data_IF_211135469698
#
_entry.id   IF_211135469698
#
_cell.length_a   1.000
_cell.length_b   1.000
_cell.length_c   1.000
_cell.angle_alpha   90.00
_cell.angle_beta   90.00
_cell.angle_gamma   90.00
#
_symmetry.space_group_name_H-M   'P 1'
#
loop_
_entity.id
_entity.type
_entity.pdbx_description
1 polymer ?
#
# COMPACT_ATOMS: atom_id res chain seq x y z
N UNK A 1 -1.17 -14.56 -31.40
CA UNK A 1 -0.44 -14.63 -30.62
C UNK A 1 0.32 -13.48 -30.08
N UNK A 2 -0.24 -12.96 -28.55
CA UNK A 2 0.39 -11.66 -27.59
C UNK A 2 1.17 -11.94 -26.96
N UNK A 3 2.72 -11.52 -26.30
CA UNK A 3 3.14 -12.05 -25.39
C UNK A 3 2.44 -11.63 -24.21
N UNK A 4 2.58 -12.65 -23.26
CA UNK A 4 2.09 -12.21 -21.71
C UNK A 4 3.55 -11.92 -21.62
N UNK A 5 3.82 -10.99 -21.61
CA UNK A 5 4.99 -10.13 -20.67
C UNK A 5 4.72 -10.81 -19.17
N UNK A 6 4.97 -11.31 -18.27
CA UNK A 6 5.09 -12.13 -16.78
C UNK A 6 5.86 -11.15 -15.56
N UNK A 7 5.97 -9.60 -16.50
CA UNK A 7 6.71 -8.67 -16.04
C UNK A 7 6.36 -7.34 -15.46
N UNK A 8 6.71 -6.57 -15.07
CA UNK A 8 6.43 -4.94 -14.99
C UNK A 8 7.65 -4.48 -15.57
N UNK A 9 7.84 -3.85 -16.84
CA UNK A 9 8.42 -3.69 -17.79
C UNK A 9 8.86 -2.33 -18.42
N UNK A 10 9.73 -1.51 -18.11
CA UNK A 10 10.10 -0.68 -19.49
C UNK A 10 11.48 -1.79 -20.46
N UNK A 11 11.55 -1.34 -21.23
CA UNK A 11 12.66 -1.83 -22.51
C UNK A 11 13.55 -2.34 -22.15
N UNK A 12 14.23 -3.67 -22.31
CA UNK A 12 15.46 -4.67 -22.31
C UNK A 12 16.15 -4.89 -21.39
N UNK A 13 15.90 -5.60 -21.10
CA UNK A 13 16.80 -6.21 -19.73
C UNK A 13 16.91 -6.40 -18.48
N UNK A 14 16.39 -4.94 -17.71
CA UNK A 14 16.21 -4.81 -16.24
C UNK A 14 14.77 -5.29 -15.42
N UNK A 15 14.51 -6.31 -15.05
CA UNK A 15 13.13 -6.28 -14.25
C UNK A 15 13.63 -5.55 -12.87
N UNK A 16 12.78 -4.60 -12.56
CA UNK A 16 13.19 -4.12 -10.85
C UNK A 16 12.63 -4.91 -10.05
N UNK A 17 11.65 -5.80 -10.11
CA UNK A 17 10.82 -6.49 -9.55
C UNK A 17 10.30 -8.16 -10.56
N UNK A 18 11.03 -9.24 -9.36
CA UNK A 18 9.93 -10.37 -10.57
C UNK A 18 8.63 -10.84 -10.06
N UNK A 19 7.58 -10.75 -10.63
CA UNK A 19 6.48 -11.49 -10.70
C UNK A 19 6.30 -12.70 -9.96
N UNK A 20 6.10 -12.57 -8.63
CA UNK A 20 6.07 -14.03 -7.85
C UNK A 20 4.86 -14.94 -7.91
N UNK A 21 3.51 -13.68 -8.17
CA UNK A 21 2.26 -15.11 -8.22
C UNK A 21 1.67 -13.60 -8.66
N UNK A 22 0.52 -14.44 -9.32
CA UNK A 22 -0.65 -13.74 -9.87
C UNK A 22 -2.05 -14.46 -9.29
N UNK A 23 -2.69 -13.53 -8.27
CA UNK A 23 -3.91 -14.41 -8.34
C UNK A 23 -5.29 -13.01 -8.56
N UNK A 24 -6.54 -13.43 -8.20
CA UNK A 24 -7.53 -12.81 -8.69
C UNK A 24 -8.90 -12.66 -7.76
N UNK A 25 -9.60 -11.64 -7.96
CA UNK A 25 -10.13 -10.93 -6.89
C UNK A 25 -9.65 -9.99 -5.89
N UNK A 26 -10.96 -9.72 -5.40
CA UNK A 26 -10.08 -9.02 -3.44
C UNK A 26 -8.92 -9.95 -2.84
N UNK A 27 -9.12 -11.38 -2.64
CA UNK A 27 -8.69 -12.03 -2.10
C UNK A 27 -7.30 -12.29 -2.54
N UNK A 28 -7.21 -12.42 -3.81
CA UNK A 28 -5.59 -12.27 -4.35
C UNK A 28 -4.64 -10.94 -4.12
N UNK A 29 -5.76 -9.90 -3.82
CA UNK A 29 -4.33 -8.73 -2.82
C UNK A 29 -4.72 -8.88 -1.34
N UNK A 30 -5.84 -9.48 -0.46
CA UNK A 30 -5.59 -9.37 0.73
C UNK A 30 -4.70 -10.69 1.22
N UNK A 31 -4.96 -11.87 0.76
CA UNK A 31 -3.41 -12.62 1.43
C UNK A 31 -2.71 -12.56 1.30
N UNK A 32 -2.03 -11.85 0.15
CA UNK A 32 -0.30 -12.06 0.42
C UNK A 32 0.19 -10.46 0.96
N UNK A 33 -0.89 -9.84 0.96
CA UNK A 33 -0.55 -8.89 2.34
C UNK A 33 -0.48 -9.24 3.18
N UNK A 34 -1.49 -10.25 4.23
CA UNK A 34 -1.33 -10.34 4.92
C UNK A 34 -0.20 -11.47 5.60
N UNK A 35 0.63 -12.26 4.40
CA UNK A 35 0.98 -13.42 4.69
C UNK A 35 2.67 -12.78 4.63
N UNK A 36 2.96 -11.39 3.91
CA UNK A 36 4.05 -10.80 3.84
C UNK A 36 3.97 -10.15 5.60
N UNK A 37 3.00 -9.56 6.19
CA UNK A 37 3.30 -9.31 7.33
C UNK A 37 3.24 -10.08 8.38
N UNK A 38 3.11 -10.97 8.58
CA UNK A 38 2.79 -12.04 9.16
C UNK A 38 4.43 -12.81 9.14
N UNK A 39 5.62 -12.87 7.96
CA UNK A 39 6.64 -13.37 7.73
C UNK A 39 7.97 -12.15 8.05
N UNK A 40 7.17 -10.78 8.21
CA UNK A 40 7.95 -9.52 8.79
C UNK A 40 8.25 -9.94 10.12
N UNK A 41 7.67 -10.67 10.99
CA UNK A 41 7.51 -10.66 12.35
C UNK A 41 7.70 -10.03 13.26
N UNK A 42 6.35 -9.20 12.87
CA UNK A 42 5.61 -8.12 13.91
C UNK A 42 5.64 -8.16 15.12
N UNK A 43 5.70 -7.60 16.41
CA UNK A 43 5.27 -8.03 17.78
C UNK A 43 4.14 -6.84 17.89
N UNK A 44 3.80 -7.13 19.40
CA UNK A 44 2.48 -6.53 19.78
C UNK A 44 2.79 -4.54 19.60
N UNK A 45 1.98 -3.70 19.17
CA UNK A 45 2.24 -2.59 19.32
C UNK A 45 3.21 -1.85 18.38
N UNK A 46 3.86 -3.05 17.43
CA UNK A 46 4.38 -2.22 16.15
C UNK A 46 3.49 -1.84 15.47
N UNK A 47 4.08 -0.76 14.34
CA UNK A 47 2.87 0.18 13.65
C UNK A 47 3.02 -0.36 11.84
N UNK A 48 2.15 -0.66 11.45
CA UNK A 48 1.81 -0.53 9.90
C UNK A 48 1.38 1.10 9.77
N UNK A 49 1.72 1.65 8.65
CA UNK A 49 1.69 3.13 8.60
C UNK A 49 1.36 2.97 7.22
N UNK A 50 0.04 3.07 6.67
CA UNK A 50 -0.58 3.55 4.99
C UNK A 50 -0.20 5.27 4.73
N UNK A 51 0.46 5.27 3.89
CA UNK A 51 0.34 6.72 3.24
C UNK A 51 -0.21 6.71 2.29
N UNK A 52 -1.25 7.64 1.75
CA UNK A 52 -2.63 7.67 1.17
C UNK A 52 -2.99 8.91 0.94
N UNK A 53 -3.47 9.05 -0.54
CA UNK A 53 -4.88 9.88 -0.80
C UNK A 53 -5.88 10.14 -0.17
N UNK A 54 -6.72 11.09 0.80
CA UNK A 54 -7.96 11.36 1.40
C UNK A 54 -9.14 10.96 0.43
N UNK A 55 -9.87 9.77 0.77
CA UNK A 55 -11.11 9.73 0.22
C UNK A 55 -11.04 8.30 -0.94
N UNK A 56 -10.08 8.00 -1.75
CA UNK A 56 -10.16 7.25 -2.92
C UNK A 56 -8.93 5.98 -2.02
N UNK A 57 -7.54 6.70 -1.74
CA UNK A 57 -6.81 5.36 -0.38
C UNK A 57 -7.58 4.51 0.57
N UNK A 58 -8.31 5.28 1.51
CA UNK A 58 -9.15 5.72 2.67
C UNK A 58 -9.81 4.45 2.56
N UNK A 59 -10.41 3.53 1.63
CA UNK A 59 -11.90 2.43 1.60
C UNK A 59 -10.63 1.43 1.21
N UNK A 60 -9.42 0.86 0.53
CA UNK A 60 -8.42 0.26 0.13
C UNK A 60 -7.62 -0.04 1.04
N UNK A 61 -7.31 1.75 2.19
CA UNK A 61 -6.79 0.99 3.15
C UNK A 61 -7.22 -0.05 4.44
N UNK A 62 -8.71 0.90 4.90
CA UNK A 62 -9.74 0.09 5.74
C UNK A 62 -10.11 -1.42 5.22
N UNK A 63 -9.61 -1.49 4.18
CA UNK A 63 -9.88 -2.90 3.18
C UNK A 63 -8.85 -4.04 3.48
N UNK A 64 -7.56 -3.56 3.83
CA UNK A 64 -6.49 -4.21 3.88
C UNK A 64 -6.32 -4.07 5.45
N UNK A 65 -6.40 -3.44 5.90
CA UNK A 65 -6.32 -3.44 7.93
C UNK A 65 -7.63 -4.31 7.99
N UNK A 66 -8.40 -4.63 7.47
CA UNK A 66 -9.09 -5.70 8.11
C UNK A 66 -8.66 -7.01 7.39
N UNK A 67 -7.95 -7.53 6.53
CA UNK A 67 -7.25 -8.29 6.64
C UNK A 67 -6.46 -8.92 7.03
N UNK A 68 -6.03 -8.32 8.24
CA UNK A 68 -4.94 -8.01 9.14
C UNK A 68 -5.34 -8.00 10.44
N UNK A 69 -6.31 -7.54 10.64
CA UNK A 69 -7.06 -7.21 11.63
C UNK A 69 -7.02 -8.17 13.05
N UNK A 70 -6.51 -9.40 12.88
CA UNK A 70 -6.08 -10.35 14.01
C UNK A 70 -4.63 -10.86 14.67
N UNK A 71 -3.53 -9.55 13.23
CA UNK A 71 -1.96 -9.50 13.67
C UNK A 71 -2.44 -8.27 15.34
N UNK A 72 -1.25 -8.44 16.00
CA UNK A 72 -0.79 -7.68 16.99
C UNK A 72 -0.57 -6.69 16.68
N UNK A 73 -0.55 -6.18 15.72
CA UNK A 73 -0.62 -4.44 14.88
C UNK A 73 -1.18 -3.65 15.69
N UNK A 74 -0.33 -2.16 15.91
CA UNK A 74 -0.92 -0.65 15.34
C UNK A 74 -1.13 -0.87 13.81
N UNK A 75 -2.42 0.13 13.74
CA UNK A 75 -2.61 0.23 11.91
C UNK A 75 -2.89 1.61 12.06
N UNK A 76 -2.28 2.61 11.45
CA UNK A 76 -2.45 4.03 11.05
C UNK A 76 -2.03 4.48 9.80
N UNK A 77 -3.20 5.67 9.55
CA UNK A 77 -3.07 6.17 8.79
C UNK A 77 -2.73 7.75 8.15
N UNK A 78 -1.86 7.94 7.31
CA UNK A 78 -1.31 9.31 7.10
C UNK A 78 -2.00 9.53 5.99
N UNK A 79 -2.55 10.85 5.94
CA UNK A 79 -3.23 11.39 4.52
C UNK A 79 -2.25 11.95 3.94
N UNK A 80 -1.40 11.52 2.62
CA UNK A 80 -0.57 12.30 2.10
C UNK A 80 0.87 12.03 2.40
N UNK A 81 1.54 12.92 2.70
CA UNK A 81 2.60 12.48 3.74
C UNK A 81 2.56 13.47 5.09
N UNK A 82 1.32 13.80 5.57
CA UNK A 82 1.41 14.28 6.67
C UNK A 82 1.24 13.93 7.63
N UNK A 83 2.54 13.06 8.98
CA UNK A 83 2.10 12.49 9.70
C UNK A 83 1.63 13.69 11.06
N UNK A 84 1.22 14.86 11.06
CA UNK A 84 0.54 15.07 11.94
C UNK A 84 -0.61 15.08 11.85
N UNK A 85 -0.92 14.53 10.71
CA UNK A 85 -2.65 14.33 10.53
C UNK A 85 -2.73 13.09 10.81
N UNK A 86 -2.22 11.84 10.88
CA UNK A 86 -2.01 10.74 11.18
C UNK A 86 -2.76 10.21 12.02
N UNK A 87 -4.07 9.47 11.80
CA UNK A 87 -4.89 8.86 13.01
C UNK A 87 -5.01 7.35 12.73
N UNK A 88 -5.45 6.49 14.00
CA UNK A 88 -5.52 5.20 14.04
C UNK A 88 -6.73 4.58 13.81
N UNK A 89 -6.66 3.38 12.84
CA UNK A 89 -6.95 2.94 12.18
C UNK A 89 -8.31 1.79 12.86
N UNK A 90 -9.35 1.84 13.44
CA UNK A 90 -9.56 1.10 14.21
C UNK A 90 -11.49 -0.01 13.95
N UNK A 91 -11.49 -1.26 14.43
CA UNK A 91 -12.77 -2.06 14.39
C UNK A 91 -13.87 -1.03 14.76
N UNK A 92 -14.72 -0.79 14.00
CA UNK A 92 -15.95 -0.56 14.76
C UNK A 92 -17.04 -1.32 14.20
N UNK A 93 -17.84 -1.89 15.36
CA UNK A 93 -18.51 -2.48 15.25
C UNK A 93 -20.34 -2.73 14.53
N UNK A 94 -20.18 -3.47 13.73
CA UNK A 94 -21.26 -3.49 12.33
C UNK A 94 -20.84 -2.66 11.59
N UNK A 95 -19.87 -1.92 11.37
CA UNK A 95 -18.82 -1.45 9.95
C UNK A 95 -18.17 -1.66 9.72
N UNK A 96 -16.85 -2.28 10.48
CA UNK A 96 -15.51 -2.99 10.07
C UNK A 96 -14.57 -1.71 10.25
N UNK A 97 -13.32 -1.93 9.78
CA UNK A 97 -12.24 -0.72 10.20
C UNK A 97 -12.48 0.56 9.67
N UNK A 98 -12.36 1.57 10.38
CA UNK A 98 -12.73 3.12 9.93
C UNK A 98 -11.04 3.57 10.82
N UNK A 99 -10.74 4.52 9.72
CA UNK A 99 -9.93 6.09 10.17
C UNK A 99 -10.92 6.85 11.06
N UNK A 100 -10.58 6.10 12.44
CA UNK A 100 -11.85 7.11 13.58
C UNK A 100 -11.05 7.29 15.26
N UNK A 101 -9.75 7.41 14.92
CA UNK A 101 -8.90 7.00 15.61
C UNK A 101 -8.59 8.57 15.76
N UNK A 102 -8.04 9.00 17.40
CA UNK A 102 -6.68 10.15 17.85
C UNK A 102 -5.84 10.30 16.69
N UNK A 103 -5.34 11.77 16.97
CA UNK A 103 -3.81 12.15 16.31
C UNK A 103 -3.19 11.18 17.14
N UNK A 104 -2.17 9.93 16.46
CA UNK A 104 -1.05 9.18 16.80
C UNK A 104 0.42 9.26 16.08
N UNK A 105 1.51 8.99 17.29
CA UNK A 105 2.60 9.46 16.48
C UNK A 105 2.68 8.35 15.74
N UNK A 106 3.70 8.57 14.62
CA UNK A 106 4.37 7.67 13.70
C UNK A 106 5.22 7.15 14.10
N UNK A 107 5.94 5.56 13.91
CA UNK A 107 6.93 4.87 14.42
C UNK A 107 6.41 3.44 13.49
N UNK A 108 7.00 3.35 12.31
CA UNK A 108 6.08 2.43 11.21
C UNK A 108 7.31 1.09 11.83
N UNK A 109 7.33 0.20 11.34
CA UNK A 109 7.79 -1.19 11.09
C UNK A 109 7.64 -1.56 9.76
N UNK A 110 6.23 -1.34 9.57
CA UNK A 110 5.83 -1.09 7.67
C UNK A 110 5.35 0.06 7.53
N UNK A 111 5.80 0.72 6.24
CA UNK A 111 5.25 1.65 5.45
C UNK A 111 4.46 0.83 4.48
N UNK A 112 3.47 1.18 3.99
CA UNK A 112 2.32 1.10 2.52
C UNK A 112 2.24 2.52 2.11
N UNK A 113 2.62 1.89 0.77
CA UNK A 113 2.59 3.14 0.06
C UNK A 113 1.07 3.03 -0.96
N UNK A 114 0.43 3.81 -1.35
CA UNK A 114 -0.36 3.37 -1.80
C UNK A 114 -0.27 4.58 -3.03
N UNK A 115 -0.67 3.35 -4.05
CA UNK A 115 -0.51 3.78 -5.73
C UNK A 115 -1.08 5.59 -5.96
N UNK A 116 -2.49 5.83 -5.03
CA UNK A 116 -3.01 7.12 -5.56
C UNK A 116 -2.03 8.21 -5.10
N UNK A 117 -0.89 7.82 -4.03
CA UNK A 117 0.45 8.72 -4.26
C UNK A 117 0.62 9.45 -5.28
N UNK A 118 0.51 8.69 -6.16
CA UNK A 118 2.04 8.53 -7.34
C UNK A 118 0.78 8.99 -8.47
N UNK A 119 -0.64 9.21 -8.38
CA UNK A 119 -1.04 9.72 -9.78
C UNK A 119 -0.75 11.37 -9.69
N UNK A 120 -1.15 11.81 -11.41
CA UNK A 120 -1.11 13.30 -11.51
C UNK A 120 -1.88 14.01 -10.88
N UNK A 121 -1.58 15.13 -10.12
CA UNK A 121 -2.16 16.07 -9.32
C UNK A 121 -2.93 15.83 -8.14
N UNK A 122 -2.36 15.28 -7.60
CA UNK A 122 -1.95 14.76 -6.23
C UNK A 122 -1.25 15.84 -5.65
N UNK A 123 -1.03 15.97 -4.40
CA UNK A 123 -0.32 17.65 -4.07
C UNK A 123 0.76 16.65 -2.74
N UNK A 124 1.44 15.59 -3.34
CA UNK A 124 2.55 15.40 -2.99
C UNK A 124 3.43 14.63 -3.91
N UNK A 125 4.88 15.26 -3.96
CA UNK A 125 5.82 14.60 -5.14
C UNK A 125 6.75 13.69 -4.15
N UNK A 126 7.06 12.83 -5.41
CA UNK A 126 8.11 11.90 -5.29
C UNK A 126 9.50 11.77 -3.85
N UNK A 127 9.96 12.98 -3.84
CA UNK A 127 11.21 13.61 -3.20
C UNK A 127 10.47 13.56 -1.87
N UNK A 128 8.93 14.41 -1.88
CA UNK A 128 8.42 14.44 -0.31
C UNK A 128 8.23 13.31 -0.05
N UNK A 129 7.69 11.91 -0.59
CA UNK A 129 7.70 10.37 0.45
C UNK A 129 8.79 9.75 0.15
N UNK A 130 9.60 10.12 -0.65
CA UNK A 130 10.96 9.56 -0.04
C UNK A 130 11.65 10.30 1.39
N UNK A 131 11.57 11.32 1.36
CA UNK A 131 11.85 11.74 2.90
C UNK A 131 11.41 11.13 3.82
N UNK A 132 10.05 11.27 3.40
CA UNK A 132 8.89 10.50 5.00
C UNK A 132 9.18 9.35 5.50
N UNK A 133 9.61 8.30 3.94
CA UNK A 133 10.17 6.49 4.27
C UNK A 133 11.71 6.89 4.67
N UNK A 134 12.60 7.97 4.42
CA UNK A 134 13.61 7.83 4.86
C UNK A 134 14.08 8.19 6.49
N UNK A 135 12.91 9.16 6.76
CA UNK A 135 12.74 9.34 8.49
C UNK A 135 12.96 8.04 9.13
N UNK A 136 12.13 7.22 8.77
CA UNK A 136 11.96 5.94 9.43
C UNK A 136 13.07 4.85 8.78
N UNK A 137 13.98 4.65 9.08
CA UNK A 137 15.29 3.83 8.82
C UNK A 137 14.99 2.31 9.33
N UNK A 138 14.99 1.53 8.48
CA UNK A 138 14.44 0.18 8.69
C UNK A 138 13.22 -0.66 8.89
N UNK A 139 12.31 0.34 8.37
CA UNK A 139 10.85 -0.01 8.48
C UNK A 139 11.17 -0.90 6.81
N UNK A 140 10.04 -1.53 6.79
CA UNK A 140 9.75 -2.25 5.44
C UNK A 140 8.98 -1.28 4.62
N UNK A 141 9.11 -1.49 3.19
CA UNK A 141 8.48 -0.53 2.38
C UNK A 141 7.41 -1.56 1.21
N UNK A 142 6.05 -1.21 1.34
CA UNK A 142 4.97 -1.95 1.03
C UNK A 142 4.61 -1.15 -0.17
N UNK A 143 4.15 -1.54 -1.41
CA UNK A 143 3.40 -0.67 -2.61
C UNK A 143 2.13 -1.32 -2.56
N UNK A 144 1.24 -1.04 -2.41
CA UNK A 144 -0.34 -1.46 -2.94
C UNK A 144 -0.95 -0.62 -4.18
N UNK A 145 -0.86 -1.00 -5.29
CA UNK A 145 -1.15 0.32 -6.34
C UNK A 145 -2.31 -0.39 -7.40
N UNK A 146 -3.43 0.26 -7.99
CA UNK A 146 -3.60 -0.46 -9.07
C UNK A 146 -3.25 0.25 -10.54
N UNK A 147 -3.08 -0.93 -11.66
CA UNK A 147 -3.36 -0.32 -12.96
C UNK A 147 -1.98 0.14 -13.40
N UNK A 148 -0.78 -0.60 -12.48
CA UNK A 148 0.37 -0.16 -12.59
C UNK A 148 0.85 1.33 -12.28
N UNK A 149 0.49 2.00 -11.44
CA UNK A 149 0.97 3.59 -11.01
C UNK A 149 2.05 3.46 -10.60
N UNK A 150 3.00 2.93 -10.07
CA UNK A 150 4.23 2.91 -9.40
C UNK A 150 4.83 3.01 -10.65
N UNK A 151 4.89 1.92 -11.32
CA UNK A 151 5.30 2.00 -12.93
C UNK A 151 5.17 3.33 -13.50
N UNK A 152 4.02 3.30 -14.04
CA UNK A 152 3.74 4.58 -14.64
C UNK A 152 4.19 6.17 -14.14
N UNK A 153 4.49 5.77 -12.85
CA UNK A 153 5.23 7.10 -12.23
C UNK A 153 6.72 6.97 -12.35
N UNK A 154 7.59 6.03 -12.26
CA UNK A 154 8.11 5.58 -12.68
C UNK A 154 8.90 5.95 -10.40
N UNK A 155 8.19 5.27 -9.75
CA UNK A 155 8.12 5.06 -8.24
C UNK A 155 8.92 3.85 -8.12
N UNK A 156 9.00 2.83 -9.01
CA UNK A 156 9.74 1.67 -8.59
C UNK A 156 11.22 1.53 -8.43
N UNK A 157 11.71 2.56 -9.21
CA UNK A 157 13.08 2.70 -8.37
C UNK A 157 13.51 3.77 -7.50
N UNK A 158 12.12 4.47 -7.03
CA UNK A 158 12.23 5.63 -6.83
C UNK A 158 12.78 4.99 -4.78
N UNK A 159 12.05 3.65 -4.72
CA UNK A 159 12.07 2.87 -3.01
C UNK A 159 12.08 1.78 -3.20
N UNK A 160 13.26 1.09 -2.30
CA UNK A 160 13.41 -0.23 -2.09
C UNK A 160 12.42 -0.73 -1.81
N UNK A 161 11.17 -1.47 -2.54
CA UNK A 161 10.35 -2.13 -2.02
C UNK A 161 10.19 -3.60 -1.43
N UNK A 162 9.83 -3.61 -0.60
CA UNK A 162 10.00 -5.14 -0.20
C UNK A 162 9.10 -6.49 -0.54
N UNK A 163 7.73 -5.54 -0.96
CA UNK A 163 6.77 -6.54 -1.84
C UNK A 163 5.76 -5.25 -2.64
N UNK A 164 5.34 -5.56 -3.69
CA UNK A 164 4.37 -4.68 -4.29
C UNK A 164 3.09 -5.74 -5.01
N UNK A 165 2.33 -5.34 -4.18
CA UNK A 165 0.58 -5.93 -5.06
C UNK A 165 0.09 -4.61 -6.19
N UNK A 166 0.03 -4.78 -7.65
CA UNK A 166 -0.56 -4.13 -8.66
C UNK A 166 -1.84 -5.12 -8.64
N UNK A 167 -2.79 -4.82 -8.73
CA UNK A 167 -3.89 -5.07 -9.01
C UNK A 167 -4.74 -4.53 -9.94
N UNK A 168 -5.42 -5.05 -10.97
CA UNK A 168 -6.47 -4.29 -12.17
C UNK A 168 -7.61 -4.24 -11.93
N UNK A 169 -8.70 -3.56 -12.28
CA UNK A 169 -9.72 -3.25 -11.93
C UNK A 169 -10.45 -3.00 -13.25
N UNK A 170 -10.21 -4.28 -13.88
CA UNK A 170 -10.53 -4.75 -15.67
C UNK A 170 -11.05 -5.98 -15.65
N UNK A 171 -12.04 -5.96 -16.52
CA UNK A 171 -13.12 -5.36 -16.91
C UNK A 171 -14.28 -4.66 -16.21
N UNK A 172 -14.63 -3.48 -16.20
CA UNK A 172 -15.45 -2.82 -15.29
C UNK A 172 -16.72 -3.33 -16.83
N UNK A 173 -17.71 -3.97 -16.29
CA UNK A 173 -19.20 -3.60 -16.94
C UNK A 173 -20.33 -3.40 -16.21
N UNK A 174 -20.89 -2.53 -17.17
CA UNK A 174 -21.97 -1.75 -16.51
C UNK A 174 -23.30 -2.18 -17.44
N UNK A 175 -24.61 -2.95 -16.82
CA UNK A 175 -25.46 -2.56 -17.36
C UNK A 175 -27.07 -1.81 -16.50
N UNK A 176 -27.89 -1.58 -17.34
CA UNK A 176 -28.90 -1.05 -17.16
C UNK A 176 -30.13 -1.70 -17.43
#
# INVERSE_FOLDING_TARGET
MAASGNGICPGDDQTFMELKEQLSGVPGMLRPFKAYLKEAGLGAGDQIVYYGCPGTCTPFIELLGFAVRDLPVEQIYVPYADEAAAKAIRPVGGVGMQVSGDAVRVDPKVIVLMGGLAMPGVPVTKETMQAAVGAHAGAKVVGICFMQMFQKADWLEAFDFDLIIDASIDPVRVWR
#
